data_IF_480540889967
#
_entry.id   IF_480540889967
#
_cell.length_a   1.000
_cell.length_b   1.000
_cell.length_c   1.000
_cell.angle_alpha   90.00
_cell.angle_beta   90.00
_cell.angle_gamma   90.00
#
_symmetry.space_group_name_H-M   'P 1'
#
loop_
_entity.id
_entity.type
_entity.pdbx_description
1 polymer ?
#
# COMPACT_ATOMS: atom_id res chain seq x y z
N UNK A 1 -20.82 -5.96 -12.92
CA UNK A 1 -22.29 -5.43 -11.55
C UNK A 1 -21.39 -5.93 -10.09
N UNK A 2 -21.49 -5.31 -9.08
CA UNK A 2 -20.73 -5.50 -7.90
C UNK A 2 -21.75 -5.83 -7.29
N UNK A 3 -21.80 -6.54 -6.35
CA UNK A 3 -22.47 -7.41 -5.00
C UNK A 3 -22.64 -5.98 -3.82
N UNK A 4 -23.66 -4.80 -3.70
CA UNK A 4 -23.19 -4.12 -3.01
C UNK A 4 -23.38 -4.16 -1.09
N UNK A 5 -23.49 -5.51 -0.83
CA UNK A 5 -23.20 -6.22 -0.02
C UNK A 5 -22.30 -6.62 0.78
N UNK A 6 -21.14 -7.00 -0.64
CA UNK A 6 -19.90 -7.40 -0.17
C UNK A 6 -19.07 -5.93 0.06
N UNK A 7 -19.41 -5.23 -0.73
CA UNK A 7 -18.70 -3.39 -0.72
C UNK A 7 -19.25 -2.57 0.43
N UNK A 8 -20.44 -3.30 1.06
CA UNK A 8 -20.21 -2.59 2.85
C UNK A 8 -19.72 -3.49 3.52
N UNK A 9 -19.62 -4.53 3.41
CA UNK A 9 -19.19 -5.21 4.38
C UNK A 9 -17.18 -5.07 4.08
N UNK A 10 -17.26 -5.03 2.76
CA UNK A 10 -15.54 -4.30 3.36
C UNK A 10 -15.10 -2.96 3.60
N UNK A 11 -16.56 -1.86 3.62
CA UNK A 11 -15.79 -0.71 3.78
C UNK A 11 -16.28 -0.65 5.96
N UNK A 12 -16.82 -1.52 6.18
CA UNK A 12 -17.09 -2.08 7.22
C UNK A 12 -15.65 -2.75 8.05
N UNK A 13 -15.10 -3.68 7.06
CA UNK A 13 -13.56 -4.29 7.71
C UNK A 13 -12.82 -2.98 8.00
N UNK A 14 -12.47 -1.99 6.86
CA UNK A 14 -11.40 -1.21 6.63
C UNK A 14 -11.50 -0.02 7.90
N UNK A 15 -12.82 0.09 8.00
CA UNK A 15 -13.40 1.08 9.05
C UNK A 15 -12.92 0.30 10.57
N UNK A 16 -12.74 -0.89 10.76
CA UNK A 16 -12.52 -1.46 12.11
C UNK A 16 -11.10 -1.86 11.93
N UNK A 17 -10.21 -1.70 10.65
CA UNK A 17 -8.67 -2.23 10.94
C UNK A 17 -8.04 -1.08 11.60
N UNK A 18 -8.64 0.56 10.54
CA UNK A 18 -8.07 1.63 11.21
C UNK A 18 -8.11 1.97 12.57
N UNK A 19 -9.16 1.68 12.57
CA UNK A 19 -9.68 2.40 13.81
C UNK A 19 -9.03 1.14 15.48
N UNK A 20 -8.80 -0.16 15.25
CA UNK A 20 -8.68 -1.11 16.27
C UNK A 20 -9.73 -1.31 16.47
N UNK A 21 -10.74 -0.39 17.46
CA UNK A 21 -11.84 -0.74 18.30
C UNK A 21 -12.90 -0.14 17.91
N UNK A 22 -13.97 -0.54 17.37
CA UNK A 22 -15.17 0.74 17.13
C UNK A 22 -16.76 0.17 17.38
N UNK A 23 -17.35 0.67 17.84
CA UNK A 23 -18.86 0.42 18.18
C UNK A 23 -19.51 0.83 16.78
N UNK A 24 -20.85 0.20 17.25
CA UNK A 24 -21.91 -0.39 15.73
C UNK A 24 -22.10 1.54 15.57
N UNK A 25 -22.24 2.60 16.57
CA UNK A 25 -22.36 3.70 16.16
C UNK A 25 -21.59 4.61 15.48
N UNK A 26 -19.65 4.23 15.56
CA UNK A 26 -19.03 4.63 14.86
C UNK A 26 -18.60 4.24 13.38
N UNK A 27 -18.93 3.14 13.49
CA UNK A 27 -19.26 2.14 12.28
C UNK A 27 -20.26 2.75 11.45
N UNK A 28 -21.04 3.14 11.69
CA UNK A 28 -22.12 2.99 11.27
C UNK A 28 -22.16 4.89 10.37
N UNK A 29 -21.61 5.83 11.26
CA UNK A 29 -21.46 7.05 11.10
C UNK A 29 -20.33 7.39 10.02
N UNK A 30 -19.34 6.33 9.98
CA UNK A 30 -18.04 6.37 8.90
C UNK A 30 -18.35 5.81 7.94
N UNK A 31 -18.76 4.66 8.04
CA UNK A 31 -19.41 4.04 6.70
C UNK A 31 -20.27 4.74 5.80
N UNK A 32 -21.10 5.58 6.82
CA UNK A 32 -22.69 6.15 5.90
C UNK A 32 -23.51 5.32 5.87
N UNK A 33 -23.77 4.06 6.65
CA UNK A 33 -24.78 3.19 6.11
C UNK A 33 -26.01 3.42 7.67
N UNK A 34 -27.34 3.21 7.09
CA UNK A 34 -28.02 3.02 8.31
C UNK A 34 -27.26 1.64 9.11
N UNK A 35 -27.92 2.16 10.07
CA UNK A 35 -27.67 1.67 11.34
C UNK A 35 -28.06 0.27 11.77
N UNK A 36 -29.38 -0.06 11.17
CA UNK A 36 -29.68 -1.58 11.16
C UNK A 36 -29.18 -2.28 9.66
N UNK A 37 -28.30 -2.13 9.21
CA UNK A 37 -27.94 -2.31 7.88
C UNK A 37 -26.72 -2.77 8.67
N UNK A 38 -25.64 -1.38 9.35
CA UNK A 38 -24.55 -1.98 9.63
C UNK A 38 -24.73 -2.61 11.14
N UNK A 39 -25.64 -3.00 11.54
CA UNK A 39 -25.77 -4.09 12.78
C UNK A 39 -25.75 -5.30 12.35
N UNK A 40 -27.22 -5.66 11.09
CA UNK A 40 -27.00 -6.86 10.06
C UNK A 40 -25.83 -7.55 9.64
N UNK A 41 -24.74 -6.38 9.25
CA UNK A 41 -23.73 -6.87 8.41
C UNK A 41 -22.74 -7.32 9.67
N UNK A 42 -22.38 -6.69 10.29
CA UNK A 42 -21.50 -6.52 11.82
C UNK A 42 -21.66 -7.99 12.31
N UNK A 43 -23.57 -8.25 12.87
CA UNK A 43 -23.34 -9.66 13.27
C UNK A 43 -23.36 -10.68 12.41
N UNK A 44 -23.14 -10.80 10.98
CA UNK A 44 -22.83 -11.33 10.08
C UNK A 44 -21.73 -11.76 10.18
N UNK A 45 -20.77 -10.54 10.07
CA UNK A 45 -19.08 -10.94 10.17
C UNK A 45 -18.49 -11.73 11.52
N UNK A 46 -19.49 -11.03 12.35
CA UNK A 46 -18.79 -11.78 13.85
C UNK A 46 -19.25 -13.23 14.20
N UNK A 47 -20.31 -13.71 13.34
CA UNK A 47 -20.96 -15.08 13.56
C UNK A 47 -19.77 -15.83 12.66
N UNK A 48 -19.19 -15.45 11.76
CA UNK A 48 -17.98 -15.68 10.94
C UNK A 48 -17.01 -15.80 10.96
N UNK A 49 -16.34 -15.29 12.36
CA UNK A 49 -15.00 -15.01 12.99
C UNK A 49 -14.68 -14.77 12.16
N UNK A 50 -14.82 -13.09 11.47
CA UNK A 50 -14.41 -12.12 10.36
C UNK A 50 -14.22 -10.96 11.44
N UNK A 51 -15.15 -10.81 12.37
CA UNK A 51 -15.04 -9.76 13.07
C UNK A 51 -15.20 -10.46 14.84
N UNK A 52 -14.70 -9.92 15.79
CA UNK A 52 -14.93 -10.23 16.84
C UNK A 52 -15.67 -9.07 17.78
N UNK A 53 -16.75 -9.28 18.60
CA UNK A 53 -17.33 -8.11 19.17
C UNK A 53 -17.07 -8.48 21.17
N UNK A 54 -16.89 -7.25 21.85
CA UNK A 54 -16.27 -7.37 22.79
C UNK A 54 -17.15 -7.25 23.96
N UNK A 55 -17.01 -7.48 25.00
CA UNK A 55 -17.76 -6.91 26.42
C UNK A 55 -18.76 -5.82 26.58
N UNK A 56 -17.92 -4.74 25.89
CA UNK A 56 -17.70 -3.36 25.60
C UNK A 56 -18.54 -2.66 24.74
N UNK A 57 -19.20 -3.86 23.85
CA UNK A 57 -19.79 -3.81 22.92
C UNK A 57 -19.09 -3.44 21.72
N UNK A 58 -18.06 -3.19 21.30
CA UNK A 58 -16.91 -3.25 20.77
C UNK A 58 -16.85 -3.83 19.48
N UNK A 59 -16.09 -4.05 18.27
CA UNK A 59 -15.66 -4.72 17.10
C UNK A 59 -14.37 -4.15 16.76
N UNK A 60 -13.66 -5.95 17.22
CA UNK A 60 -12.46 -6.12 16.41
C UNK A 60 -12.21 -6.92 15.01
N UNK A 61 -11.10 -6.78 14.72
CA UNK A 61 -10.56 -7.97 13.64
C UNK A 61 -10.53 -9.38 14.26
N UNK A 62 -11.15 -10.56 13.49
CA UNK A 62 -11.47 -11.36 14.10
C UNK A 62 -10.43 -12.52 13.81
N UNK A 63 -9.81 -13.49 14.59
CA UNK A 63 -9.07 -14.55 14.56
C UNK A 63 -9.06 -15.21 12.80
N UNK A 64 -10.16 -15.69 12.49
CA UNK A 64 -10.30 -15.95 11.24
C UNK A 64 -9.63 -15.49 10.06
N UNK A 65 -9.34 -14.04 10.37
CA UNK A 65 -8.36 -13.43 9.24
C UNK A 65 -6.80 -13.86 9.22
N UNK A 66 -6.36 -14.74 10.13
CA UNK A 66 -5.12 -14.76 10.17
C UNK A 66 -4.83 -16.28 9.46
N UNK A 67 -5.56 -17.20 9.39
CA UNK A 67 -5.64 -18.69 8.23
C UNK A 67 -5.63 -18.06 6.76
N UNK A 68 -6.95 -16.84 6.95
CA UNK A 68 -7.08 -16.84 5.47
C UNK A 68 -5.37 -16.03 4.65
N UNK A 69 -5.22 -14.99 5.72
CA UNK A 69 -3.94 -14.29 5.38
C UNK A 69 -2.63 -15.02 5.03
N UNK A 70 -2.53 -16.55 5.84
CA UNK A 70 -1.76 -17.47 5.29
C UNK A 70 -1.29 -17.90 3.99
N UNK A 71 -2.40 -18.08 3.11
CA UNK A 71 -2.51 -18.71 2.01
C UNK A 71 -2.27 -17.42 0.78
N UNK A 72 -1.52 -16.22 0.78
CA UNK A 72 -1.49 -15.45 0.36
C UNK A 72 -0.03 -15.43 -0.25
N UNK A 73 0.32 -16.75 -0.64
CA UNK A 73 1.37 -16.99 -1.69
C UNK A 73 1.42 -16.26 -3.03
N UNK A 74 2.65 -15.76 -3.76
CA UNK A 74 3.75 -15.50 -2.85
C UNK A 74 3.62 -14.63 -2.15
N UNK A 75 3.22 -13.35 -2.01
CA UNK A 75 3.83 -11.91 -1.72
C UNK A 75 3.66 -12.37 0.09
N UNK A 76 3.43 -12.90 0.61
CA UNK A 76 3.77 -13.37 1.87
C UNK A 76 5.17 -13.26 2.44
N UNK A 77 5.40 -14.23 1.82
CA UNK A 77 7.38 -14.17 1.89
C UNK A 77 7.91 -13.37 1.47
N UNK A 78 7.63 -12.48 0.49
CA UNK A 78 8.58 -11.65 -0.01
C UNK A 78 7.80 -10.01 0.97
N UNK A 79 7.03 -10.31 1.39
CA UNK A 79 6.72 -9.31 2.43
C UNK A 79 7.65 -9.40 3.75
N UNK A 80 7.26 -10.34 4.58
CA UNK A 80 8.23 -11.09 5.16
C UNK A 80 10.05 -10.77 5.71
N UNK A 81 10.47 -10.82 3.90
CA UNK A 81 11.29 -10.68 3.47
C UNK A 81 11.73 -9.00 3.70
N UNK A 82 11.06 -8.32 3.23
CA UNK A 82 10.81 -6.81 2.75
C UNK A 82 11.17 -6.24 4.03
N UNK A 83 10.32 -6.87 5.18
CA UNK A 83 9.46 -6.15 6.91
C UNK A 83 10.59 -5.60 7.12
N UNK A 84 11.85 -6.47 7.79
CA UNK A 84 13.44 -5.81 8.41
C UNK A 84 13.86 -4.68 7.87
N UNK A 85 13.79 -4.55 6.78
CA UNK A 85 14.51 -3.09 5.54
C UNK A 85 13.29 -2.09 5.69
N UNK A 86 12.73 -1.97 5.74
CA UNK A 86 11.21 -1.23 5.91
C UNK A 86 11.05 -1.01 7.43
N UNK A 87 11.59 -1.36 8.32
CA UNK A 87 11.57 -1.52 9.63
C UNK A 87 12.82 -0.42 9.93
N UNK A 88 13.75 -0.91 9.19
CA UNK A 88 15.14 -0.18 9.37
C UNK A 88 15.45 1.63 8.67
N UNK A 89 14.42 1.35 7.37
CA UNK A 89 14.36 2.24 6.92
C UNK A 89 13.68 3.71 7.24
N UNK A 90 12.39 3.14 8.09
CA UNK A 90 11.70 4.19 8.94
C UNK A 90 12.35 4.69 10.14
N UNK A 91 13.32 3.76 11.13
CA UNK A 91 14.47 4.29 12.17
C UNK A 91 15.54 5.04 11.25
N UNK A 92 15.81 5.02 10.34
CA UNK A 92 16.87 6.04 9.58
C UNK A 92 16.41 7.02 8.95
N UNK A 93 15.42 7.10 8.17
CA UNK A 93 14.48 8.55 7.84
C UNK A 93 13.82 8.95 9.21
N UNK A 94 13.35 8.77 9.76
CA UNK A 94 12.37 8.76 10.77
C UNK A 94 11.01 9.04 10.10
N UNK A 95 10.75 8.58 8.92
CA UNK A 95 9.22 9.11 8.35
C UNK A 95 8.93 7.62 8.29
N UNK A 96 7.53 7.52 7.79
CA UNK A 96 6.19 6.56 7.24
C UNK A 96 7.33 6.15 6.65
N UNK A 97 7.38 4.73 6.25
CA UNK A 97 7.79 3.82 5.43
C UNK A 97 6.88 2.47 4.98
N UNK A 98 7.01 2.02 3.50
CA UNK A 98 6.32 0.82 3.23
C UNK A 98 6.18 0.26 2.06
N UNK A 99 5.68 -0.85 1.49
CA UNK A 99 5.94 -1.33 0.95
C UNK A 99 4.26 -1.57 -0.17
N UNK A 100 4.23 -0.92 -1.23
CA UNK A 100 2.55 -1.22 -2.22
C UNK A 100 3.35 -2.23 -3.34
N UNK A 101 1.67 -2.76 -3.91
CA UNK A 101 1.78 -3.90 -4.74
C UNK A 101 0.85 -3.32 -5.80
N UNK A 102 0.50 -3.68 -6.61
CA UNK A 102 -0.46 -3.81 -7.80
C UNK A 102 -1.87 -4.90 -7.80
N UNK A 103 -2.76 -4.14 -7.45
CA UNK A 103 -4.13 -5.11 -6.80
C UNK A 103 -5.21 -4.63 -8.17
N UNK A 104 -5.50 -5.42 -9.31
CA UNK A 104 -6.52 -4.73 -10.00
C UNK A 104 -5.74 -3.51 -10.46
N UNK A 105 -6.87 -2.09 -10.41
CA UNK A 105 -6.41 -0.73 -10.46
C UNK A 105 -5.55 0.22 -9.88
N UNK A 106 -5.37 -0.47 -8.24
CA UNK A 106 -4.85 0.32 -7.50
C UNK A 106 -3.72 -0.04 -6.58
N UNK A 107 -2.62 0.55 -5.86
CA UNK A 107 -1.74 0.83 -5.21
C UNK A 107 -2.05 0.13 -4.12
N UNK A 108 -2.08 -1.18 -3.67
CA UNK A 108 -2.24 -1.32 -2.03
C UNK A 108 -1.33 -1.96 -0.95
N UNK A 109 -0.97 -0.67 0.07
CA UNK A 109 0.14 -0.72 1.00
C UNK A 109 -0.42 -1.97 1.86
N UNK A 110 0.80 -2.81 1.57
CA UNK A 110 0.80 -4.62 2.48
C UNK A 110 1.56 -4.68 3.08
N UNK A 111 2.52 -3.67 3.47
CA UNK A 111 3.96 -4.10 4.63
C UNK A 111 3.93 -2.36 4.81
N UNK A 112 4.52 -1.83 6.11
CA UNK A 112 4.33 -0.64 6.96
C UNK A 112 5.33 -0.47 8.22
N UNK A 113 5.66 0.75 7.98
CA UNK A 113 6.53 1.18 9.26
C UNK A 113 6.17 2.73 9.39
N UNK A 114 5.92 2.64 10.69
CA UNK A 114 5.37 4.42 10.84
C UNK A 114 6.92 4.77 12.00
N UNK A 115 7.61 6.22 11.27
CA UNK A 115 8.05 6.97 11.98
C UNK A 115 8.07 7.24 13.08
N UNK A 116 8.72 7.41 13.42
CA UNK A 116 8.42 8.36 15.33
C UNK A 116 7.93 9.63 15.36
N UNK A 117 8.00 10.11 13.99
CA UNK A 117 7.68 11.90 13.87
C UNK A 117 6.16 11.76 13.62
N UNK A 118 5.43 12.77 14.75
CA UNK A 118 4.08 12.89 13.66
C UNK A 118 4.23 14.32 12.31
N UNK A 119 2.90 14.49 11.68
CA UNK A 119 1.75 13.64 11.58
C UNK A 119 2.30 12.49 10.64
N UNK A 120 1.76 11.19 11.39
CA UNK A 120 1.80 9.83 10.03
C UNK A 120 0.92 10.24 8.90
N UNK A 121 1.25 9.61 7.42
CA UNK A 121 0.96 9.93 6.55
C UNK A 121 0.38 9.28 6.11
N UNK A 122 0.64 7.70 6.21
CA UNK A 122 -0.13 6.15 5.93
C UNK A 122 -1.09 6.07 6.51
N UNK A 123 -2.24 6.20 5.68
CA UNK A 123 -3.27 5.10 6.72
C UNK A 123 -3.47 4.16 5.51
N UNK A 124 -3.04 2.59 5.83
CA UNK A 124 -2.98 1.74 4.82
C UNK A 124 -4.19 1.17 4.87
N UNK A 125 -5.70 1.21 5.24
CA UNK A 125 -6.50 0.98 5.23
C UNK A 125 -7.74 2.17 5.16
N UNK A 126 -7.54 3.37 4.62
CA UNK A 126 -8.21 4.29 4.86
C UNK A 126 -8.67 4.86 3.45
N UNK A 127 -7.74 4.50 2.55
CA UNK A 127 -7.81 5.10 1.13
C UNK A 127 -7.54 4.15 0.14
N UNK A 128 -8.68 3.87 -1.00
CA UNK A 128 -7.72 3.78 -2.21
C UNK A 128 -6.83 4.62 -2.86
N UNK A 129 -5.91 4.17 -2.80
CA UNK A 129 -4.76 4.99 -3.75
C UNK A 129 -4.50 4.92 -5.38
N UNK A 130 -5.27 6.15 -5.98
CA UNK A 130 -4.96 5.23 -7.56
C UNK A 130 -3.66 5.55 -8.13
N UNK A 131 -3.43 4.28 -9.34
CA UNK A 131 -2.17 4.50 -9.54
C UNK A 131 -1.61 5.44 -10.36
N UNK A 132 -2.28 6.79 -10.90
CA UNK A 132 -1.60 7.88 -11.09
C UNK A 132 -1.05 8.83 -10.42
N UNK A 133 -1.21 8.29 -8.71
CA UNK A 133 -0.11 9.02 -7.54
C UNK A 133 0.68 8.79 -6.99
N UNK A 134 1.63 9.19 -6.31
CA UNK A 134 2.28 8.76 -5.70
C UNK A 134 3.33 7.78 -6.34
N UNK A 135 3.69 6.32 -5.40
CA UNK A 135 4.26 5.23 -5.63
C UNK A 135 3.27 4.42 -6.52
N UNK A 136 1.96 4.93 -6.71
CA UNK A 136 1.07 3.94 -7.85
C UNK A 136 2.21 4.52 -9.16
N UNK A 137 2.96 5.39 -9.34
CA UNK A 137 3.27 5.41 -10.66
C UNK A 137 4.72 4.58 -11.33
N UNK A 138 5.08 4.47 -10.13
CA UNK A 138 6.16 3.21 -9.95
C UNK A 138 5.49 2.07 -10.60
N UNK A 139 4.49 1.24 -9.86
CA UNK A 139 3.77 0.14 -10.65
C UNK A 139 3.39 0.10 -11.26
N UNK A 140 2.73 1.00 -12.03
CA UNK A 140 2.35 1.46 -13.40
C UNK A 140 3.81 1.25 -14.60
N UNK A 141 4.63 2.29 -13.90
CA UNK A 141 5.96 1.72 -14.99
C UNK A 141 6.60 0.79 -14.93
N UNK A 142 6.86 0.26 -14.31
CA UNK A 142 7.17 -1.12 -14.60
C UNK A 142 6.33 -2.52 -14.98
N UNK A 143 5.24 -2.52 -15.50
CA UNK A 143 3.80 -3.34 -15.98
C UNK A 143 4.67 -3.21 -17.26
N UNK A 144 4.24 -4.91 -18.18
CA UNK A 144 4.26 -4.60 -19.78
C UNK A 144 3.66 -3.52 -20.28
N UNK A 145 4.38 -3.48 -21.91
CA UNK A 145 4.16 -2.49 -22.13
C UNK A 145 2.56 -2.26 -23.07
N UNK A 146 1.64 -3.36 -23.21
CA UNK A 146 0.78 -3.17 -23.43
C UNK A 146 -0.28 -2.73 -22.19
N UNK A 147 0.11 -3.48 -21.03
CA UNK A 147 -0.83 -3.05 -19.66
C UNK A 147 -0.50 -1.77 -19.82
N UNK A 148 0.32 -0.91 -19.44
CA UNK A 148 0.52 0.67 -19.40
C UNK A 148 -0.23 1.05 -20.16
N UNK A 149 0.01 0.99 -22.15
CA UNK A 149 -1.07 1.45 -22.98
C UNK A 149 -2.55 1.18 -22.62
N UNK A 150 -3.24 0.20 -22.42
CA UNK A 150 -4.52 -0.08 -22.35
C UNK A 150 -4.88 1.50 -20.62
N UNK A 151 -3.97 0.76 -19.70
CA UNK A 151 -4.59 1.78 -18.33
C UNK A 151 -3.98 3.27 -18.70
N UNK A 152 -3.04 3.81 -19.52
CA UNK A 152 -3.52 5.38 -19.65
C UNK A 152 -4.34 5.65 -20.93
N UNK A 153 -5.01 4.50 -21.40
CA UNK A 153 -5.99 5.11 -22.29
C UNK A 153 -7.61 5.02 -21.45
N UNK A 154 -7.62 3.71 -20.53
CA UNK A 154 -8.91 3.67 -19.36
C UNK A 154 -8.91 4.55 -18.29
N UNK A 155 -7.63 4.97 -17.67
CA UNK A 155 -7.91 5.92 -16.49
C UNK A 155 -8.55 6.98 -16.63
N UNK A 156 -9.48 7.04 -15.54
CA UNK A 156 -10.28 8.14 -15.19
C UNK A 156 -9.70 9.05 -14.14
N UNK A 157 -8.70 10.02 -14.91
CA UNK A 157 -7.42 10.57 -14.12
C UNK A 157 -8.65 11.98 -13.28
N UNK A 158 -8.57 12.22 -11.96
CA UNK A 158 -8.81 13.14 -11.41
C UNK A 158 -8.52 13.91 -10.66
N UNK A 159 -8.31 15.26 -10.24
CA UNK A 159 -8.15 16.15 -9.42
C UNK A 159 -8.23 15.24 -7.86
N UNK A 160 -7.09 15.40 -6.78
CA UNK A 160 -7.32 14.31 -5.85
C UNK A 160 -6.71 15.80 -4.56
N UNK A 161 -5.61 16.12 -5.23
CA UNK A 161 -4.60 16.95 -4.06
C UNK A 161 -4.02 18.05 -5.51
N UNK A 162 -3.20 19.41 -4.87
CA UNK A 162 -2.35 20.39 -5.25
C UNK A 162 -1.93 19.71 -6.29
N UNK A 163 -0.75 18.66 -6.32
CA UNK A 163 0.36 18.28 -6.45
C UNK A 163 -0.42 16.70 -7.63
N UNK A 164 -1.87 16.55 -7.75
CA UNK A 164 -1.99 15.53 -8.98
C UNK A 164 -2.24 16.79 -10.04
N UNK A 165 -1.52 15.97 -11.21
CA UNK A 165 -1.80 16.64 -12.60
C UNK A 165 -2.76 15.54 -13.17
N UNK A 166 -3.98 15.81 -13.40
CA UNK A 166 -4.49 14.51 -13.95
C UNK A 166 -4.84 14.96 -16.14
N UNK A 167 -3.54 14.70 -16.41
CA UNK A 167 -2.86 14.82 -17.97
C UNK A 167 -2.77 13.63 -18.15
N UNK A 168 -2.93 13.03 -19.12
CA UNK A 168 -2.48 11.89 -19.72
C UNK A 168 -0.87 11.77 -20.36
N UNK A 169 -0.84 12.85 -20.74
CA UNK A 169 0.49 13.22 -21.50
C UNK A 169 1.70 13.38 -20.84
N UNK A 170 1.04 14.31 -19.75
CA UNK A 170 2.00 14.14 -18.61
C UNK A 170 2.76 12.51 -18.26
N UNK A 171 1.78 12.32 -16.92
CA UNK A 171 1.37 11.38 -16.40
C UNK A 171 2.45 9.94 -17.82
N UNK A 172 1.97 10.10 -18.97
CA UNK A 172 2.98 9.01 -19.97
C UNK A 172 4.55 9.20 -19.67
N UNK A 173 4.77 10.88 -19.84
CA UNK A 173 6.16 11.45 -19.73
C UNK A 173 6.79 10.71 -18.36
N UNK A 174 5.83 11.19 -17.30
CA UNK A 174 6.50 10.60 -15.88
C UNK A 174 6.56 9.28 -15.92
N UNK A 175 5.54 8.31 -16.34
CA UNK A 175 5.81 6.73 -16.03
C UNK A 175 7.25 6.62 -17.13
N UNK A 176 7.36 7.21 -18.46
CA UNK A 176 8.83 6.87 -18.85
C UNK A 176 10.24 7.52 -17.99
N UNK A 177 10.01 8.55 -17.58
CA UNK A 177 10.89 8.56 -16.76
C UNK A 177 11.46 7.78 -15.64
N UNK A 178 10.16 7.63 -15.04
CA UNK A 178 10.37 6.83 -13.51
C UNK A 178 11.30 5.19 -14.04
N UNK A 179 10.69 4.89 -15.15
CA UNK A 179 11.85 3.94 -15.99
C UNK A 179 13.23 4.24 -16.26
N UNK A 180 13.21 5.25 -16.93
CA UNK A 180 14.25 5.08 -16.81
C UNK A 180 15.54 5.42 -15.23
N UNK A 181 14.87 5.90 -14.85
CA UNK A 181 15.66 6.71 -13.47
C UNK A 181 15.22 5.49 -12.10
N UNK A 182 14.28 4.82 -12.50
CA UNK A 182 14.25 4.01 -11.61
C UNK A 182 13.28 4.58 -9.98
N UNK A 183 13.22 5.70 -9.82
CA UNK A 183 12.68 7.02 -9.16
C UNK A 183 11.34 7.70 -9.58
N UNK A 184 10.31 7.48 -8.39
CA UNK A 184 9.29 8.92 -8.31
C UNK A 184 9.28 9.32 -7.41
N UNK A 185 9.10 11.11 -7.39
CA UNK A 185 9.39 12.29 -6.35
C UNK A 185 7.79 12.19 -6.43
N UNK A 186 7.05 12.31 -5.54
CA UNK A 186 5.20 12.76 -5.59
C UNK A 186 5.31 13.99 -4.11
N UNK A 187 4.56 15.35 -4.67
CA UNK A 187 4.22 16.35 -3.78
C UNK A 187 3.11 16.19 -4.39
N UNK A 188 2.52 16.08 -2.86
CA UNK A 188 0.62 16.05 -2.98
C UNK A 188 0.03 15.89 -4.24
N UNK A 189 0.49 15.22 -4.85
CA UNK A 189 -0.28 13.99 -5.22
C UNK A 189 -1.66 13.19 -5.11
N UNK A 190 -1.39 12.89 -3.57
CA UNK A 190 -2.55 11.63 -3.12
C UNK A 190 -3.19 12.26 -1.66
N UNK A 191 -2.42 12.92 -0.88
CA UNK A 191 -2.65 13.95 0.33
C UNK A 191 -1.99 15.50 -0.09
N UNK A 192 -2.81 16.34 0.60
CA UNK A 192 -2.57 17.67 0.73
C UNK A 192 -1.40 17.60 1.75
N UNK A 193 0.04 18.43 1.34
CA UNK A 193 0.75 18.80 2.48
C UNK A 193 1.94 17.26 2.74
N UNK A 194 1.65 16.58 1.68
CA UNK A 194 2.26 15.47 2.21
C UNK A 194 3.12 15.04 0.90
N UNK A 195 4.44 14.39 0.93
CA UNK A 195 5.19 13.92 -0.50
C UNK A 195 5.57 12.45 -0.10
N UNK A 196 5.99 11.76 -1.16
CA UNK A 196 6.75 10.46 -1.04
C UNK A 196 7.73 10.50 -2.26
N UNK A 197 9.17 9.40 -1.65
CA UNK A 197 9.79 8.84 -3.13
C UNK A 197 9.78 7.52 -3.12
N UNK A 198 9.22 6.56 -4.19
CA UNK A 198 9.37 5.23 -4.10
C UNK A 198 10.31 5.06 -5.53
N UNK A 199 10.54 3.59 -5.31
CA UNK A 199 11.49 2.82 -6.18
C UNK A 199 10.72 1.56 -6.42
N UNK A 200 11.10 0.69 -7.56
CA UNK A 200 10.61 -0.58 -7.86
C UNK A 200 11.20 -1.27 -7.08
N UNK A 201 10.56 -2.75 -6.41
CA UNK A 201 11.34 -3.84 -6.12
C UNK A 201 11.30 -4.99 -6.60
N UNK A 202 11.93 -5.68 -7.42
CA UNK A 202 12.05 -7.36 -7.99
C UNK A 202 12.30 -7.98 -7.07
N UNK A 203 11.65 -9.18 -7.64
CA UNK A 203 11.39 -10.40 -7.39
C UNK A 203 13.10 -10.97 -8.20
N UNK A 204 13.27 -12.30 -7.23
CA UNK A 204 14.22 -13.20 -8.30
C UNK A 204 13.96 -13.20 -9.87
N UNK A 205 12.52 -13.49 -10.69
CA UNK A 205 12.62 -13.18 -11.74
C UNK A 205 12.61 -11.73 -12.78
N UNK A 206 13.34 -10.87 -12.19
CA UNK A 206 12.70 -10.11 -12.24
C UNK A 206 11.50 -9.24 -12.91
N UNK A 207 10.68 -9.66 -11.99
CA UNK A 207 9.44 -9.21 -12.09
C UNK A 207 9.21 -8.37 -11.01
N UNK A 208 8.51 -6.97 -10.93
CA UNK A 208 8.06 -6.16 -10.51
C UNK A 208 7.20 -6.72 -8.98
N UNK A 209 7.62 -6.89 -8.14
CA UNK A 209 7.11 -7.34 -6.85
C UNK A 209 6.10 -6.28 -5.96
N UNK A 210 6.45 -4.48 -5.95
CA UNK A 210 6.17 -3.67 -5.49
C UNK A 210 7.04 -2.30 -5.49
N UNK A 211 6.68 -1.56 -4.93
CA UNK A 211 6.34 -0.15 -4.79
C UNK A 211 7.28 -0.07 -3.26
N UNK A 212 8.32 0.56 -3.11
CA UNK A 212 9.42 0.50 -1.86
C UNK A 212 8.98 2.56 -1.79
N UNK A 213 8.57 2.75 -0.75
CA UNK A 213 8.77 4.26 -0.50
C UNK A 213 8.75 4.95 0.67
N UNK A 214 9.11 5.94 0.83
CA UNK A 214 9.33 6.73 2.10
C UNK A 214 8.55 8.14 2.02
N UNK A 215 7.49 8.19 3.08
CA UNK A 215 6.38 9.25 2.77
C UNK A 215 6.48 9.95 4.32
N UNK A 216 6.81 11.74 3.63
CA UNK A 216 6.55 12.73 4.60
C UNK A 216 5.93 13.78 4.35
N UNK A 217 5.82 14.73 5.38
CA UNK A 217 5.40 16.23 5.25
C UNK A 217 5.91 17.00 4.46
N UNK A 218 5.94 17.87 3.09
CA UNK A 218 6.49 18.42 2.61
C UNK A 218 7.56 18.98 2.67
N UNK A 219 7.35 19.80 4.20
CA UNK A 219 8.14 20.69 4.64
C UNK A 219 9.43 19.81 5.33
N UNK A 220 9.65 18.89 5.42
CA UNK A 220 10.39 17.78 5.52
C UNK A 220 11.28 16.74 4.35
N UNK A 221 10.90 17.58 3.06
CA UNK A 221 11.25 16.74 1.70
C UNK A 221 12.02 18.20 1.04
N UNK A 222 12.49 18.79 1.69
CA UNK A 222 14.17 19.66 0.83
C UNK A 222 14.95 18.93 -0.16
N UNK A 223 15.25 19.54 -0.99
CA UNK A 223 16.48 19.12 -1.80
C UNK A 223 17.17 18.11 -1.03
N UNK A 224 18.09 18.45 -0.23
CA UNK A 224 18.98 17.49 0.83
C UNK A 224 18.64 16.20 1.22
N UNK A 225 17.01 15.97 1.77
CA UNK A 225 16.47 15.50 2.12
C UNK A 225 15.93 14.43 0.88
N UNK A 226 15.47 14.63 -0.26
CA UNK A 226 15.32 14.03 -1.14
C UNK A 226 16.95 13.20 -1.46
N UNK A 227 17.77 13.86 -1.79
CA UNK A 227 18.56 12.45 -2.35
C UNK A 227 18.92 11.73 -0.99
N UNK A 228 19.76 12.12 -0.17
CA UNK A 228 19.12 11.29 1.07
C UNK A 228 18.35 9.93 1.07
N UNK A 229 17.06 10.39 0.97
CA UNK A 229 16.16 9.55 1.14
C UNK A 229 16.05 8.70 -0.25
N UNK A 230 16.57 8.98 -1.61
CA UNK A 230 16.87 8.51 -2.79
C UNK A 230 18.16 7.34 -2.42
N UNK A 231 18.91 7.56 -2.10
CA UNK A 231 20.09 6.84 -1.87
C UNK A 231 19.43 5.59 -1.00
N UNK A 232 18.90 5.98 0.27
CA UNK A 232 18.52 4.86 1.27
C UNK A 232 17.49 3.90 0.82
N UNK A 233 16.60 4.53 -0.43
CA UNK A 233 15.54 3.38 -0.78
C UNK A 233 16.48 2.50 -1.82
N UNK A 234 17.31 3.06 -2.59
CA UNK A 234 17.87 2.40 -3.67
C UNK A 234 18.48 1.24 -2.75
N UNK A 235 19.76 1.46 -1.70
CA UNK A 235 20.03 0.78 -1.07
C UNK A 235 19.54 -0.51 -0.28
N UNK A 236 17.91 -0.09 0.41
CA UNK A 236 17.02 -1.19 0.77
C UNK A 236 16.74 -1.78 -0.20
N UNK A 237 16.18 -1.59 -1.78
CA UNK A 237 15.88 -2.32 -2.74
C UNK A 237 16.63 -3.22 -2.85
N UNK A 238 18.19 -2.61 -3.01
CA UNK A 238 19.04 -4.39 -3.22
C UNK A 238 19.34 -5.19 -1.98
N UNK A 239 19.03 -4.63 -0.95
CA UNK A 239 19.66 -5.36 -0.19
C UNK A 239 17.76 -6.57 0.41
N UNK A 240 16.62 -6.23 0.05
CA UNK A 240 15.70 -7.69 -0.61
C UNK A 240 15.94 -8.28 -1.10
N UNK A 241 16.41 -7.46 -2.53
CA UNK A 241 16.39 -8.07 -3.70
C UNK A 241 17.14 -9.16 -3.58
N UNK A 242 18.61 -8.93 -2.93
CA UNK A 242 19.59 -9.99 -2.68
C UNK A 242 18.90 -11.23 -1.44
N UNK A 243 18.37 -10.42 -0.45
CA UNK A 243 18.13 -11.74 0.45
C UNK A 243 16.61 -12.26 0.04
N UNK A 244 15.46 -12.02 -1.07
CA UNK A 244 15.25 -12.79 -2.06
C UNK A 244 15.70 -13.82 -2.76
N UNK A 245 17.17 -13.65 -3.28
CA UNK A 245 17.84 -14.62 -3.82
C UNK A 245 18.41 -15.56 -3.11
N UNK A 246 18.93 -15.12 -1.97
CA UNK A 246 19.66 -15.81 -0.77
C UNK A 246 18.55 -17.45 -0.46
N UNK A 247 17.13 -16.72 -0.09
CA UNK A 247 16.17 -17.93 0.53
C UNK A 247 15.60 -18.27 -0.83
N UNK A 248 15.69 -18.17 -2.16
CA UNK A 248 15.48 -19.01 -3.48
C UNK A 248 16.77 -19.83 -3.46
N UNK A 249 17.61 -19.57 -3.18
CA UNK A 249 18.60 -20.29 -3.30
C UNK A 249 18.63 -21.58 -2.47
N UNK A 250 18.87 -21.48 -1.11
CA UNK A 250 18.18 -22.50 -0.24
C UNK A 250 17.18 -23.57 -0.29
N UNK A 251 16.08 -23.32 -1.40
CA UNK A 251 15.19 -23.50 -1.50
C UNK A 251 14.95 -24.26 -2.34
N UNK A 252 16.05 -24.27 -3.47
CA UNK A 252 16.35 -24.93 -4.44
C UNK A 252 17.15 -26.29 -4.36
N UNK A 253 17.71 -25.51 -3.12
CA UNK A 253 19.03 -26.61 -2.61
C UNK A 253 18.14 -27.95 -2.02
N UNK A 254 17.40 -27.57 -1.05
CA UNK A 254 16.77 -28.33 -0.15
C UNK A 254 15.63 -29.45 -1.08
N UNK A 255 15.05 -28.97 -2.09
CA UNK A 255 14.26 -29.40 -2.67
C UNK A 255 15.18 -30.51 -4.05
N UNK A 256 16.30 -30.48 -3.89
CA UNK A 256 17.17 -31.37 -4.51
C UNK A 256 18.17 -32.39 -3.36
N UNK A 257 17.66 -32.23 -2.37
CA UNK A 257 18.47 -33.41 -1.02
C UNK A 257 17.32 -34.07 -0.79
#
# INVERSE_FOLDING_TARGET
MTIQVIDRAVRILRVVARRGASSLTEISAETRLPVPTTARILKSLADNGILRRLDDKTYHLGARLVPLSTRLEPFRRSFAIAHPTIEELSHVTREDCGLAVLQGNEAVVVDWCYGPRPPRIIEPYSREIPLYCAFGKVLIAFQPAQWRSRFLQDAKLRKIATGTVPNRTVLSAEIERIRRTGLHISLAENVEGAGSLSVPVFDTTSRLLGALFVTAPLERLGERQVERYRDLLFDATSQITRELQRQHGRRSARLRA
#
